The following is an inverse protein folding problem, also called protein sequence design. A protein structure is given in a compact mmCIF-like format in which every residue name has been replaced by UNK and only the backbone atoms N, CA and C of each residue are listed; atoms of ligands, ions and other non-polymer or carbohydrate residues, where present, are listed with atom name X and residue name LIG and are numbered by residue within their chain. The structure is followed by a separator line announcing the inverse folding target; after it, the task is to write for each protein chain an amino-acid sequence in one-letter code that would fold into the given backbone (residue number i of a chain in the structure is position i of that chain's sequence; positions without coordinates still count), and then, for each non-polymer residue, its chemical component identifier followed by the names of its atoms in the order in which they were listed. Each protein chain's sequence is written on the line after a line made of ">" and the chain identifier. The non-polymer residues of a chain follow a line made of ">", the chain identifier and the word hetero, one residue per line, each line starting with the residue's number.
data_IF_194030720242
#
_entry.id   IF_194030720242
#
_cell.length_a   1.000
_cell.length_b   1.000
_cell.length_c   1.000
_cell.angle_alpha   90.00
_cell.angle_beta   90.00
_cell.angle_gamma   90.00
#
_symmetry.space_group_name_H-M   'P 1'
#
loop_
_entity.id
_entity.type
_entity.pdbx_description
1 polymer ?
#
# COMPACT_ATOMS: atom_id res chain seq x y z
N UNK A 1 -5.80 -5.55 8.35
CA UNK A 1 -5.90 -6.44 9.09
C UNK A 1 -5.58 -6.18 10.17
N UNK A 2 -4.64 -5.15 11.01
CA UNK A 2 -4.56 -4.84 12.11
C UNK A 2 -6.04 -4.29 12.92
N UNK A 3 -5.87 -4.75 14.17
CA UNK A 3 -7.07 -4.49 14.76
C UNK A 3 -8.83 -5.00 13.93
N UNK A 4 -8.77 -5.91 13.63
CA UNK A 4 -9.89 -7.32 12.74
C UNK A 4 -9.71 -7.64 13.54
N UNK A 5 -10.97 -8.92 13.38
CA UNK A 5 -11.28 -9.67 14.35
C UNK A 5 -11.34 -11.75 13.38
N UNK A 6 -10.85 -12.22 13.92
CA UNK A 6 -10.62 -13.78 13.29
C UNK A 6 -12.40 -14.23 13.06
N UNK A 7 -12.31 -14.65 12.03
CA UNK A 7 -13.83 -15.42 11.73
C UNK A 7 -13.40 -16.87 11.98
N UNK A 8 -12.18 -17.57 11.49
CA UNK A 8 -11.94 -18.97 12.26
C UNK A 8 -10.86 -18.87 12.91
N UNK A 9 -10.28 -20.25 13.66
CA UNK A 9 -9.12 -20.71 14.06
C UNK A 9 -8.32 -20.59 12.93
N UNK A 10 -6.68 -20.83 13.37
CA UNK A 10 -5.36 -20.74 11.98
C UNK A 10 -4.64 -21.82 12.57
N UNK A 11 -4.31 -22.80 12.25
CA UNK A 11 -3.55 -23.34 12.24
C UNK A 11 -2.45 -23.59 11.31
N UNK A 12 -1.41 -24.33 11.48
CA UNK A 12 -0.36 -24.58 10.60
C UNK A 12 0.31 -26.05 11.42
N UNK A 13 -0.49 -26.82 10.61
CA UNK A 13 -0.11 -28.33 10.51
C UNK A 13 -0.55 -28.69 11.83
N UNK A 14 -0.84 -28.92 12.88
CA UNK A 14 -1.12 -29.26 14.33
C UNK A 14 -1.22 -28.38 15.06
N UNK A 15 -0.59 -26.84 15.10
CA UNK A 15 -0.22 -26.04 15.99
C UNK A 15 -1.16 -24.64 15.80
N UNK A 16 -1.77 -24.79 16.46
CA UNK A 16 -3.05 -23.14 16.31
C UNK A 16 -1.86 -22.01 17.06
N UNK A 17 -2.62 -20.94 15.95
CA UNK A 17 -1.79 -19.40 15.76
C UNK A 17 -2.44 -18.92 16.12
N UNK A 18 -3.48 -18.75 16.06
CA UNK A 18 -4.70 -17.92 16.19
C UNK A 18 -6.16 -18.46 16.16
N UNK A 19 -6.63 -17.91 16.91
CA UNK A 19 -8.05 -18.57 17.70
C UNK A 19 -9.30 -17.85 17.14
N UNK A 20 -10.12 -18.16 16.81
CA UNK A 20 -11.78 -17.79 16.39
C UNK A 20 -11.62 -16.59 17.53
N UNK A 21 -12.07 -15.19 16.78
CA UNK A 21 -12.50 -14.31 18.25
C UNK A 21 -11.54 -13.39 18.55
N UNK A 22 -10.68 -13.90 18.42
CA UNK A 22 -9.54 -13.44 18.75
C UNK A 22 -8.94 -11.76 17.73
N UNK A 23 -8.77 -11.25 18.18
CA UNK A 23 -8.02 -9.21 17.83
C UNK A 23 -6.63 -9.96 17.17
N UNK A 24 -6.59 -9.33 16.28
CA UNK A 24 -5.45 -9.27 15.00
C UNK A 24 -4.53 -8.09 15.66
N UNK A 25 -3.63 -8.06 16.73
CA UNK A 25 -2.84 -7.36 17.16
C UNK A 25 -1.34 -7.28 16.50
N UNK A 26 -0.61 -6.82 16.86
CA UNK A 26 1.06 -6.54 15.85
C UNK A 26 1.74 -7.72 16.35
N UNK A 27 1.30 -8.60 17.75
CA UNK A 27 2.12 -9.92 17.75
C UNK A 27 1.56 -10.64 16.63
N UNK A 28 0.22 -11.12 16.50
CA UNK A 28 -0.40 -12.40 15.45
C UNK A 28 -0.48 -11.72 14.41
N UNK A 29 0.24 -10.59 13.40
CA UNK A 29 0.39 -10.67 12.49
C UNK A 29 2.03 -10.65 11.76
N UNK A 30 2.49 -10.33 12.98
CA UNK A 30 4.24 -10.60 12.73
C UNK A 30 4.29 -12.29 12.52
N UNK A 31 3.86 -13.62 13.57
CA UNK A 31 3.87 -14.24 13.07
C UNK A 31 2.84 -14.72 11.83
N UNK A 32 1.90 -13.87 11.40
CA UNK A 32 1.49 -14.69 9.86
C UNK A 32 2.14 -14.53 8.81
N UNK A 33 3.12 -13.00 8.59
CA UNK A 33 4.08 -12.60 7.86
C UNK A 33 5.47 -14.02 8.00
N UNK A 34 5.69 -13.97 9.04
CA UNK A 34 6.59 -15.14 9.33
C UNK A 34 6.32 -16.42 8.59
N UNK A 35 5.48 -16.65 9.20
CA UNK A 35 5.14 -18.58 8.14
C UNK A 35 4.30 -18.48 7.30
N UNK A 36 4.42 -17.27 6.52
CA UNK A 36 3.47 -17.17 4.90
C UNK A 36 2.28 -17.90 5.07
N UNK A 37 1.02 -17.39 5.80
CA UNK A 37 -0.04 -18.29 6.41
C UNK A 37 -1.07 -17.88 4.54
N UNK A 38 -2.04 -18.66 4.88
CA UNK A 38 -3.07 -19.07 3.59
C UNK A 38 -4.07 -17.87 3.78
N UNK A 39 -5.07 -17.94 2.94
CA UNK A 39 -5.96 -16.53 3.28
C UNK A 39 -6.13 -16.63 4.59
N UNK A 40 -6.14 -15.53 5.28
CA UNK A 40 -7.22 -16.12 6.27
C UNK A 40 -8.72 -15.26 6.19
N UNK A 41 -9.86 -15.66 6.97
CA UNK A 41 -10.75 -15.23 7.43
C UNK A 41 -10.64 -14.19 8.46
N UNK A 42 -11.67 -12.78 8.01
CA UNK A 42 -11.64 -12.21 9.12
C UNK A 42 -13.26 -12.08 9.39
N UNK A 43 -13.44 -11.37 10.38
CA UNK A 43 -14.87 -10.72 10.39
C UNK A 43 -15.29 -9.43 9.96
N UNK A 44 -15.88 -9.15 9.16
CA UNK A 44 -16.62 -7.76 9.02
C UNK A 44 -17.91 -7.35 9.53
N UNK A 45 -18.15 -6.28 9.18
CA UNK A 45 -19.45 -5.07 9.07
C UNK A 45 -20.43 -6.10 8.69
N UNK A 46 -19.77 -6.24 6.80
CA UNK A 46 -20.66 -6.85 6.02
C UNK A 46 -21.25 -8.57 6.44
N UNK A 47 -20.73 -9.38 6.88
CA UNK A 47 -21.06 -10.64 7.25
C UNK A 47 -21.57 -10.09 8.93
N UNK A 48 -22.46 -9.45 9.37
CA UNK A 48 -22.50 -9.04 10.59
C UNK A 48 -24.41 -9.79 10.77
N UNK A 49 -24.65 -10.88 11.77
CA UNK A 49 -26.25 -11.22 11.37
C UNK A 49 -26.65 -10.34 12.36
N UNK A 50 -26.40 -8.77 12.41
CA UNK A 50 -27.32 -8.48 13.36
C UNK A 50 -28.08 -7.57 12.41
N UNK A 51 -29.45 -7.42 12.88
CA UNK A 51 -30.10 -6.35 11.95
C UNK A 51 -30.52 -5.07 11.17
N UNK A 52 -29.85 -4.52 12.67
CA UNK A 52 -30.43 -2.50 12.78
C UNK A 52 -28.58 -2.32 13.63
N UNK A 53 -27.33 -2.99 13.81
CA UNK A 53 -26.32 -2.77 14.98
C UNK A 53 -24.88 -3.80 14.39
N UNK A 54 -24.14 -3.14 14.39
CA UNK A 54 -22.81 -3.63 14.62
C UNK A 54 -22.14 -4.42 15.70
N UNK A 55 -22.26 -5.92 15.49
CA UNK A 55 -21.64 -6.60 17.07
C UNK A 55 -19.92 -6.37 17.31
N UNK A 56 -19.85 -5.89 18.38
CA UNK A 56 -18.40 -5.65 18.68
C UNK A 56 -17.12 -6.20 17.92
N UNK A 57 -17.38 -7.68 17.90
CA UNK A 57 -16.23 -8.48 17.18
C UNK A 57 -16.46 -8.17 15.64
N UNK A 58 -17.83 -7.72 14.74
CA UNK A 58 -17.57 -7.50 13.21
C UNK A 58 -17.21 -6.33 13.32
N UNK A 59 -16.80 -4.93 13.86
CA UNK A 59 -16.21 -4.15 13.69
C UNK A 59 -14.82 -4.32 14.21
N UNK A 60 -14.31 -4.55 15.30
CA UNK A 60 -13.22 -4.96 15.85
C UNK A 60 -12.59 -3.48 16.52
N UNK A 61 -11.28 -3.02 16.61
CA UNK A 61 -10.89 -2.25 17.53
C UNK A 61 -11.19 -0.80 16.74
N UNK A 62 -11.39 -0.14 18.38
CA UNK A 62 -11.96 1.64 18.08
C UNK A 62 -10.47 2.01 17.39
N UNK A 63 -10.38 2.73 16.35
CA UNK A 63 -9.26 3.89 15.99
C UNK A 63 -8.67 4.62 17.04
N UNK A 64 -10.00 5.17 18.22
CA UNK A 64 -9.14 6.05 18.87
C UNK A 64 -8.20 5.54 20.32
N UNK A 65 -8.87 4.33 20.94
CA UNK A 65 -8.48 4.06 21.92
C UNK A 65 -7.44 2.48 21.89
N UNK A 66 -7.69 1.95 20.72
CA UNK A 66 -6.10 1.07 20.24
C UNK A 66 -6.96 -0.11 20.98
N UNK A 67 -8.26 -0.84 21.33
CA UNK A 67 -9.03 -1.53 22.37
C UNK A 67 -10.28 -1.96 21.14
N UNK A 68 -10.79 -3.07 21.40
CA UNK A 68 -12.01 -3.88 21.05
C UNK A 68 -13.10 -2.24 21.56
N UNK A 69 -14.01 -2.54 19.95
CA UNK A 69 -14.97 -1.05 20.07
C UNK A 69 -15.76 -1.49 21.41
N UNK A 70 -16.66 0.02 22.16
CA UNK A 70 -17.20 -0.18 23.32
C UNK A 70 -19.06 -0.37 23.19
N UNK A 71 -19.70 -1.23 23.42
CA UNK A 71 -21.05 -1.50 23.41
C UNK A 71 -21.82 -0.22 23.69
N UNK A 72 -22.48 0.65 22.35
CA UNK A 72 -22.72 1.55 21.93
C UNK A 72 -22.08 2.73 21.39
N UNK A 73 -20.92 2.34 21.10
CA UNK A 73 -20.05 3.37 20.63
C UNK A 73 -21.18 3.77 18.66
N UNK A 74 -21.04 5.12 18.88
CA UNK A 74 -21.80 5.20 17.50
C UNK A 74 -21.02 5.13 16.36
N UNK A 75 -20.46 3.98 15.90
CA UNK A 75 -19.52 3.76 14.96
C UNK A 75 -20.02 4.27 13.53
N UNK A 76 -21.13 4.45 12.96
CA UNK A 76 -21.61 5.04 12.34
C UNK A 76 -21.86 6.39 11.91
N UNK A 77 -21.67 7.24 13.11
CA UNK A 77 -21.38 8.52 13.00
C UNK A 77 -20.11 8.65 12.86
N UNK A 78 -19.32 8.42 13.59
CA UNK A 78 -17.67 8.18 13.76
C UNK A 78 -17.02 7.65 12.06
N UNK A 79 -17.56 6.92 11.45
CA UNK A 79 -17.46 6.68 10.02
C UNK A 79 -17.89 7.59 8.88
N UNK A 80 -18.94 8.33 9.44
CA UNK A 80 -19.59 9.23 8.15
C UNK A 80 -18.38 10.73 8.50
N UNK A 81 -18.09 10.95 9.62
CA UNK A 81 -16.99 12.10 9.62
C UNK A 81 -15.98 11.99 9.34
N UNK A 82 -15.19 11.02 9.68
CA UNK A 82 -13.99 9.97 9.05
C UNK A 82 -13.96 10.22 7.18
N UNK A 83 -14.89 9.82 6.96
CA UNK A 83 -14.86 10.36 5.63
C UNK A 83 -15.38 11.53 5.02
N UNK A 84 -15.92 12.40 5.68
CA UNK A 84 -16.73 13.25 4.96
C UNK A 84 -15.97 14.50 5.29
N UNK A 85 -15.11 14.81 6.74
CA UNK A 85 -14.14 16.16 6.92
C UNK A 85 -12.99 15.76 6.08
N UNK A 86 -12.33 14.65 6.38
CA UNK A 86 -10.95 14.80 4.90
C UNK A 86 -11.63 15.39 3.44
N UNK A 87 -12.67 14.51 2.82
CA UNK A 87 -13.56 14.99 2.15
C UNK A 87 -13.74 16.76 1.57
N UNK A 88 -14.02 17.26 2.53
CA UNK A 88 -14.62 18.41 1.95
C UNK A 88 -12.85 18.90 2.08
N UNK A 89 -12.09 18.34 3.07
CA UNK A 89 -11.15 19.47 3.36
C UNK A 89 -9.84 19.42 1.92
N UNK A 90 -10.12 17.95 1.37
CA UNK A 90 -9.55 17.39 0.24
C UNK A 90 -9.83 18.74 -1.18
N UNK A 91 -11.08 18.63 -1.02
CA UNK A 91 -11.90 19.43 -2.28
C UNK A 91 -11.45 20.75 -2.00
N UNK A 92 -11.35 21.10 -0.72
CA UNK A 92 -11.04 22.96 -0.72
C UNK A 92 -9.61 23.13 -0.68
N UNK A 93 -8.48 21.50 -0.77
CA UNK A 93 -7.04 22.18 -1.53
C UNK A 93 -6.93 22.12 -2.48
N UNK A 94 -7.70 21.09 -3.01
CA UNK A 94 -7.50 20.87 -4.54
C UNK A 94 -7.85 21.71 -5.59
N UNK A 95 -9.40 22.27 -5.05
CA UNK A 95 -9.87 23.55 -6.17
C UNK A 95 -8.89 24.69 -5.98
N UNK A 96 -8.02 25.03 -4.68
CA UNK A 96 -7.36 26.29 -4.70
C UNK A 96 -5.81 26.00 -5.63
N UNK A 97 -5.75 24.83 -5.63
CA UNK A 97 -3.77 24.74 -6.38
C UNK A 97 -4.74 24.23 -7.92
N UNK A 98 -5.36 24.57 -8.40
CA UNK A 98 -5.99 24.31 -10.17
C UNK A 98 -5.83 23.30 -10.45
N UNK A 99 -6.02 21.97 -9.74
CA UNK A 99 -5.42 20.47 -10.38
C UNK A 99 -4.43 20.81 -11.33
N UNK A 100 -3.61 21.58 -11.07
CA UNK A 100 -1.76 21.13 -11.10
C UNK A 100 -1.30 19.89 -10.40
N UNK A 101 -1.88 18.91 -11.52
CA UNK A 101 -1.59 17.02 -10.99
C UNK A 101 -0.04 16.33 -11.21
N UNK A 102 0.83 17.43 -10.43
CA UNK A 102 2.22 17.16 -10.73
C UNK A 102 2.33 15.00 -9.68
N UNK A 103 2.02 14.76 -10.76
CA UNK A 103 2.15 13.05 -11.35
C UNK A 103 3.70 12.77 -10.92
N UNK A 104 3.38 11.94 -9.60
CA UNK A 104 4.53 11.67 -8.47
C UNK A 104 5.94 12.16 -8.92
N UNK A 105 6.48 11.71 -7.88
CA UNK A 105 7.64 11.86 -7.98
C UNK A 105 8.33 10.76 -8.72
N UNK A 106 8.46 10.97 -9.79
CA UNK A 106 9.30 9.69 -10.77
C UNK A 106 10.91 9.03 -10.17
N UNK A 107 11.22 7.85 -9.77
CA UNK A 107 12.40 7.96 -9.03
C UNK A 107 13.31 7.83 -9.97
N UNK A 108 13.74 9.11 -9.99
CA UNK A 108 14.87 9.22 -10.82
C UNK A 108 16.22 8.88 -10.29
N UNK A 109 16.69 8.33 -11.09
CA UNK A 109 18.25 7.14 -11.04
C UNK A 109 19.00 8.29 -11.75
N UNK A 110 19.77 8.88 -11.20
CA UNK A 110 21.13 9.38 -11.57
C UNK A 110 22.28 8.83 -12.09
N UNK A 111 22.85 9.03 -12.74
CA UNK A 111 24.47 8.26 -13.13
C UNK A 111 25.43 8.42 -12.11
N UNK A 112 26.19 7.55 -11.69
CA UNK A 112 26.89 7.76 -10.78
C UNK A 112 28.08 8.46 -10.74
N UNK A 113 28.68 8.43 -12.00
CA UNK A 113 29.80 8.75 -12.62
C UNK A 113 29.18 9.54 -14.06
N UNK A 114 30.50 10.88 -14.58
CA UNK A 114 30.67 10.74 -15.81
C UNK A 114 31.02 9.51 -17.05
N UNK A 115 30.37 9.31 -17.91
CA UNK A 115 30.72 8.04 -19.07
C UNK A 115 29.61 8.41 -19.65
N UNK A 116 30.29 7.39 -21.18
CA UNK A 116 29.33 7.17 -22.15
C UNK A 116 28.48 5.72 -21.90
N UNK A 117 27.21 6.27 -22.21
CA UNK A 117 25.74 5.32 -21.91
C UNK A 117 25.89 4.06 -23.69
N UNK A 118 26.01 3.13 -22.84
CA UNK A 118 25.89 1.79 -23.92
C UNK A 118 24.50 1.17 -23.42
N UNK A 119 23.69 1.05 -24.19
CA UNK A 119 22.01 0.04 -23.97
C UNK A 119 21.95 -0.62 -24.97
N UNK A 120 21.30 -1.35 -24.65
CA UNK A 120 20.41 -2.13 -26.47
C UNK A 120 19.53 -1.02 -26.91
N UNK A 121 19.89 -0.38 -28.15
CA UNK A 121 18.85 0.43 -28.74
C UNK A 121 16.95 -0.16 -29.24
N UNK A 122 17.20 -1.61 -29.33
CA UNK A 122 16.25 -2.22 -29.98
C UNK A 122 14.69 -2.32 -28.74
N UNK A 123 15.81 -2.14 -27.72
CA UNK A 123 14.49 -1.96 -25.84
C UNK A 123 14.05 -1.08 -25.92
N UNK A 124 14.02 -0.05 -26.67
CA UNK A 124 13.85 1.48 -26.56
C UNK A 124 13.08 2.08 -27.29
N UNK A 125 12.01 3.08 -27.29
CA UNK A 125 11.34 3.86 -28.45
C UNK A 125 11.52 5.45 -27.76
N UNK A 126 11.95 5.80 -28.81
CA UNK A 126 12.02 7.57 -28.37
C UNK A 126 10.62 8.23 -28.49
N UNK A 127 11.25 8.85 -27.44
CA UNK A 127 9.56 9.83 -26.47
C UNK A 127 9.84 11.02 -26.39
N UNK A 128 9.13 12.13 -25.67
CA UNK A 128 9.93 13.38 -25.57
C UNK A 128 8.82 13.40 -24.15
N UNK A 129 9.32 13.80 -23.05
CA UNK A 129 9.35 14.12 -21.57
C UNK A 129 7.92 15.61 -21.49
N UNK A 130 7.29 15.32 -20.38
CA UNK A 130 6.22 16.58 -20.55
C UNK A 130 7.04 18.12 -20.32
N UNK A 131 8.17 18.15 -20.53
CA UNK A 131 9.01 19.62 -20.94
C UNK A 131 9.26 19.54 -22.16
N UNK A 132 8.86 18.70 -23.15
CA UNK A 132 9.67 18.23 -24.82
C UNK A 132 10.75 18.20 -24.88
N UNK A 133 11.57 17.96 -23.79
CA UNK A 133 13.25 17.09 -24.17
C UNK A 133 13.00 15.48 -25.02
N UNK A 134 13.64 15.69 -25.91
CA UNK A 134 14.02 14.10 -26.12
C UNK A 134 14.19 13.21 -25.49
N UNK A 135 13.64 11.67 -25.12
CA UNK A 135 13.94 11.13 -23.97
C UNK A 135 13.58 9.54 -24.82
N UNK A 136 14.32 8.57 -23.80
CA UNK A 136 13.80 7.07 -24.43
C UNK A 136 12.57 6.07 -23.21
N UNK A 137 12.24 5.59 -23.90
CA UNK A 137 11.07 4.47 -22.87
C UNK A 137 11.24 3.11 -23.20
N UNK A 138 11.46 2.19 -21.85
CA UNK A 138 11.37 0.97 -22.48
C UNK A 138 10.31 0.38 -21.13
N UNK A 139 9.63 -0.59 -21.22
CA UNK A 139 8.59 -1.41 -20.72
C UNK A 139 8.89 -2.66 -20.01
N UNK A 140 10.27 -2.74 -19.74
CA UNK A 140 10.79 -3.85 -19.62
C UNK A 140 12.11 -3.30 -19.29
N UNK A 141 12.70 -4.27 -17.62
CA UNK A 141 14.24 -3.62 -17.22
C UNK A 141 15.44 -3.76 -17.90
N UNK A 142 15.94 -2.61 -18.49
CA UNK A 142 17.02 -1.71 -18.93
C UNK A 142 18.27 -2.00 -18.38
N UNK A 143 18.94 -2.88 -18.84
CA UNK A 143 20.99 -2.58 -18.47
C UNK A 143 21.68 -2.13 -19.37
N UNK A 144 21.84 -1.26 -18.57
CA UNK A 144 22.65 -0.07 -19.08
C UNK A 144 24.14 -0.16 -18.34
N UNK A 145 25.27 -0.03 -19.08
CA UNK A 145 26.49 0.30 -19.21
C UNK A 145 26.99 1.83 -18.84
N UNK A 146 27.63 2.15 -17.81
CA UNK A 146 28.30 3.75 -17.60
C UNK A 146 29.85 2.98 -18.18
N UNK A 147 30.19 3.53 -19.02
CA UNK A 147 31.97 3.40 -19.57
C UNK A 147 32.52 4.52 -18.93
N UNK A 148 33.24 4.99 -18.01
CA UNK A 148 34.19 5.93 -17.79
C UNK A 148 35.64 5.73 -17.97
N UNK A 149 36.48 6.22 -18.14
CA UNK A 149 38.02 6.24 -18.31
C UNK A 149 38.75 4.69 -17.89
N UNK A 150 38.02 4.67 -16.57
CA UNK A 150 39.01 3.62 -15.47
C UNK A 150 37.36 3.07 -15.10
N UNK A 151 36.30 3.21 -15.23
CA UNK A 151 35.18 2.29 -14.21
C UNK A 151 34.12 1.88 -15.39
N UNK A 152 33.84 0.47 -15.21
CA UNK A 152 32.10 0.29 -15.56
C UNK A 152 31.06 0.08 -14.18
N UNK A 153 30.37 0.86 -14.84
CA UNK A 153 29.11 1.06 -13.99
C UNK A 153 28.06 -0.08 -14.53
N UNK A 154 27.35 -0.97 -13.93
CA UNK A 154 26.07 -1.75 -14.70
C UNK A 154 25.40 -0.95 -13.51
N UNK A 155 24.37 -0.46 -14.00
CA UNK A 155 22.73 -0.14 -13.83
C UNK A 155 21.51 -1.10 -14.56
N UNK A 156 20.63 -1.30 -13.76
CA UNK A 156 19.18 -1.41 -14.43
C UNK A 156 17.91 -1.04 -14.25
N UNK A 157 17.76 -0.37 -15.34
CA UNK A 157 16.50 0.91 -15.18
C UNK A 157 15.19 -0.31 -15.25
N UNK A 158 14.79 0.03 -14.25
CA UNK A 158 12.81 -0.76 -14.13
C UNK A 158 12.34 -0.38 -14.95
N UNK A 159 10.85 -0.62 -15.03
CA UNK A 159 9.75 -0.21 -16.45
C UNK A 159 8.96 1.06 -15.99
#
# INVERSE_FOLDING_TARGET
>A
LMGRVLADDIYIGRRCIGIQNQDIGIGLINRFITFQTQPISIRTPFTCRSTSWICRLCYGRSPTHGDLVELGEAVGIIAGQSIGEPGTQLTLRTFHTGGVFTGGTAEHIRAPSNGKIKFNENLVHPTRTRHGHPAFLCYIDLYVTIESEDILHKVTIPP
#
